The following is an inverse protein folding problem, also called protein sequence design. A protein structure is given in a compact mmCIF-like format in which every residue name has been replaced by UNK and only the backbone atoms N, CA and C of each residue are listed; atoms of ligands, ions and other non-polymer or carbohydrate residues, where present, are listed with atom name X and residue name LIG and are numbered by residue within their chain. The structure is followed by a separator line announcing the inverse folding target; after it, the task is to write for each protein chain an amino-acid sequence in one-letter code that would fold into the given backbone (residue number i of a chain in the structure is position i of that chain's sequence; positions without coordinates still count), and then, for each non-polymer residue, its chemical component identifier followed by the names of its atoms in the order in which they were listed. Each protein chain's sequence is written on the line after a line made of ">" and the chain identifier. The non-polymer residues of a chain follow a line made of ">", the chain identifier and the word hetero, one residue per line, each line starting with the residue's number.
data_IF_979294835293
#
_entry.id   IF_979294835293
#
_cell.length_a   1.000
_cell.length_b   1.000
_cell.length_c   1.000
_cell.angle_alpha   90.00
_cell.angle_beta   90.00
_cell.angle_gamma   90.00
#
_symmetry.space_group_name_H-M   'P 1'
#
loop_
_entity.id
_entity.type
_entity.pdbx_description
1 polymer ?
#
# COMPACT_ATOMS: atom_id res chain seq x y z
N UNK A 1 73.18 -27.26 15.53
CA UNK A 1 71.74 -26.73 15.71
C UNK A 1 70.86 -27.50 15.89
N UNK A 2 70.27 -27.94 17.38
CA UNK A 2 69.21 -29.08 17.20
C UNK A 2 68.39 -29.62 16.39
N UNK A 3 68.02 -30.51 15.62
CA UNK A 3 66.74 -30.04 14.63
C UNK A 3 65.71 -30.45 15.44
N UNK A 4 65.56 -30.86 16.50
CA UNK A 4 64.45 -30.87 17.49
C UNK A 4 63.29 -30.04 17.80
N UNK A 5 64.53 -28.77 18.07
CA UNK A 5 64.13 -27.65 18.42
C UNK A 5 63.44 -26.79 17.51
N UNK A 6 64.23 -26.76 16.14
CA UNK A 6 63.81 -26.16 15.11
C UNK A 6 62.15 -26.39 14.77
N UNK A 7 61.77 -28.10 14.87
CA UNK A 7 60.34 -28.03 14.13
C UNK A 7 59.75 -27.82 15.21
N UNK A 8 59.64 -27.66 16.68
CA UNK A 8 59.09 -26.96 17.78
C UNK A 8 58.78 -25.51 17.65
N UNK A 9 59.46 -24.46 17.07
CA UNK A 9 59.60 -23.24 16.66
C UNK A 9 58.67 -23.34 15.21
N UNK A 10 58.80 -23.92 14.44
CA UNK A 10 57.97 -23.63 13.20
C UNK A 10 56.60 -24.28 13.35
N UNK A 11 56.45 -25.06 14.63
CA UNK A 11 54.78 -25.71 14.61
C UNK A 11 54.07 -24.63 15.47
N UNK A 12 54.91 -23.76 16.30
CA UNK A 12 54.43 -23.00 16.94
C UNK A 12 53.45 -21.13 16.33
N UNK A 13 54.55 -21.80 15.14
CA UNK A 13 54.22 -20.18 13.75
C UNK A 13 52.86 -20.50 13.19
N UNK A 14 52.54 -21.62 12.66
CA UNK A 14 51.59 -22.00 12.42
C UNK A 14 50.16 -22.31 13.15
N UNK A 15 50.33 -22.13 14.07
CA UNK A 15 48.88 -21.66 14.84
C UNK A 15 48.56 -20.39 15.00
N UNK A 16 48.78 -18.93 14.57
CA UNK A 16 48.65 -17.76 14.44
C UNK A 16 48.10 -17.27 13.31
N UNK A 17 47.42 -18.35 12.57
CA UNK A 17 46.43 -17.79 11.80
C UNK A 17 45.11 -17.95 11.93
N UNK A 18 44.58 -17.76 13.36
CA UNK A 18 43.26 -17.60 13.65
C UNK A 18 42.87 -15.88 12.76
N UNK A 19 42.46 -16.28 11.32
CA UNK A 19 41.73 -15.46 10.67
C UNK A 19 40.28 -15.17 11.59
N UNK A 20 40.81 -14.23 12.38
CA UNK A 20 39.67 -13.34 13.12
C UNK A 20 38.59 -13.00 11.49
N UNK A 21 37.84 -13.59 11.70
CA UNK A 21 36.75 -13.65 11.27
C UNK A 21 35.89 -12.85 12.17
N UNK A 22 36.33 -11.30 11.74
CA UNK A 22 35.28 -10.11 12.34
C UNK A 22 33.73 -10.93 11.15
N UNK A 23 33.39 -11.24 12.60
CA UNK A 23 31.97 -12.02 12.46
C UNK A 23 31.40 -10.23 12.55
N UNK A 24 31.15 -9.91 11.81
CA UNK A 24 30.49 -8.28 11.16
C UNK A 24 29.15 -8.55 12.10
N UNK A 25 28.66 -8.12 13.37
CA UNK A 25 27.21 -8.60 13.75
C UNK A 25 25.87 -8.37 12.60
N UNK A 26 25.41 -9.24 11.97
CA UNK A 26 24.54 -9.43 11.05
C UNK A 26 23.44 -8.23 11.56
N UNK A 27 23.66 -7.11 10.33
CA UNK A 27 22.26 -5.71 11.23
C UNK A 27 21.40 -6.26 11.56
N UNK A 28 21.11 -5.77 12.95
CA UNK A 28 20.22 -6.21 14.02
C UNK A 28 19.01 -5.07 13.91
N UNK A 29 18.19 -5.39 12.40
CA UNK A 29 16.82 -4.75 12.53
C UNK A 29 17.17 -3.12 11.77
N UNK A 30 17.84 -3.11 10.64
CA UNK A 30 18.13 -2.36 9.53
C UNK A 30 17.86 -2.86 8.53
N UNK A 31 17.13 -2.44 7.04
CA UNK A 31 16.88 -2.75 6.10
C UNK A 31 18.43 -2.73 5.24
N UNK A 32 17.79 -4.14 3.78
CA UNK A 32 19.00 -4.77 3.61
C UNK A 32 19.23 -3.68 2.42
N UNK A 33 20.72 -3.66 1.70
CA UNK A 33 20.98 -2.86 0.46
C UNK A 33 20.19 -2.88 -0.55
N UNK A 34 18.82 -4.18 -0.45
CA UNK A 34 18.15 -4.12 -2.03
C UNK A 34 17.00 -2.83 -1.87
N UNK A 35 17.16 -2.60 -3.35
CA UNK A 35 15.86 -1.49 -3.65
C UNK A 35 14.60 -2.22 -3.42
N UNK A 36 13.81 -1.19 -2.32
CA UNK A 36 12.33 -1.76 -2.29
C UNK A 36 11.29 -1.35 -2.89
N UNK A 37 10.59 -2.11 -3.86
CA UNK A 37 9.50 -1.56 -4.71
C UNK A 37 8.36 -2.23 -5.01
N UNK A 38 7.35 -1.37 -5.33
CA UNK A 38 5.82 -2.51 -5.37
C UNK A 38 6.47 -3.46 -5.59
N UNK A 39 5.63 -4.46 -5.19
CA UNK A 39 5.33 -6.33 -5.50
C UNK A 39 6.57 -6.87 -4.51
N UNK A 40 7.50 -6.10 -3.90
CA UNK A 40 8.01 -6.77 -3.09
C UNK A 40 7.50 -7.26 -2.12
N UNK A 41 8.20 -8.22 -1.40
CA UNK A 41 7.84 -9.41 -0.57
C UNK A 41 8.84 -9.41 0.42
N UNK A 42 8.47 -9.53 2.13
CA UNK A 42 9.70 -10.10 2.99
C UNK A 42 9.94 -9.23 4.08
N UNK A 43 11.05 -9.21 4.85
CA UNK A 43 11.23 -8.46 6.13
C UNK A 43 11.80 -7.08 5.83
N UNK A 44 12.19 -6.73 4.69
CA UNK A 44 12.22 -5.43 4.17
C UNK A 44 11.27 -4.56 3.70
N UNK A 45 9.76 -5.29 3.59
CA UNK A 45 9.13 -4.45 3.46
C UNK A 45 8.19 -4.72 5.06
N UNK A 46 8.37 -5.55 5.70
CA UNK A 46 7.76 -5.29 7.11
C UNK A 46 8.33 -4.49 7.97
N UNK A 47 10.05 -3.98 8.14
CA UNK A 47 10.45 -3.04 8.53
C UNK A 47 9.89 -1.71 7.47
N UNK A 48 9.62 -1.61 6.60
CA UNK A 48 9.46 -0.87 5.47
C UNK A 48 7.46 0.19 5.91
N UNK A 49 7.21 -0.83 6.24
CA UNK A 49 5.42 -0.90 7.05
C UNK A 49 5.31 -0.24 7.89
N UNK A 50 6.37 -1.07 8.84
CA UNK A 50 6.67 -0.57 10.30
C UNK A 50 6.74 0.70 10.62
N UNK A 51 7.90 1.33 10.00
CA UNK A 51 8.28 2.31 10.07
C UNK A 51 7.50 3.70 9.59
N UNK A 52 7.33 3.25 8.48
CA UNK A 52 6.07 4.21 7.66
C UNK A 52 4.63 4.65 8.66
N UNK A 53 4.11 3.50 9.24
CA UNK A 53 3.09 3.57 10.31
C UNK A 53 3.27 3.86 11.35
N UNK A 54 5.32 4.17 11.98
CA UNK A 54 5.25 5.03 13.69
C UNK A 54 5.39 6.17 12.78
N UNK A 55 5.62 6.87 11.70
CA UNK A 55 5.58 7.74 11.30
C UNK A 55 3.66 8.10 11.13
N UNK A 56 2.81 7.73 11.31
CA UNK A 56 1.85 7.80 10.76
C UNK A 56 1.48 7.81 9.08
N UNK A 57 1.96 7.42 8.15
CA UNK A 57 2.13 7.41 6.81
C UNK A 57 1.39 6.45 6.29
N UNK A 58 1.62 5.53 7.07
CA UNK A 58 0.40 4.05 6.75
C UNK A 58 -0.05 3.28 7.96
N UNK A 59 -1.70 2.83 7.03
CA UNK A 59 -2.16 2.66 8.42
C UNK A 59 -2.73 1.28 8.04
N UNK A 60 -2.12 0.79 7.26
CA UNK A 60 -2.87 -0.61 6.73
C UNK A 60 -1.84 -1.63 7.81
N UNK A 61 -2.42 -2.98 7.59
CA UNK A 61 -1.39 -4.38 8.04
C UNK A 61 -0.47 -4.38 7.98
N UNK A 62 0.73 -4.30 9.19
CA UNK A 62 2.37 -4.77 8.56
C UNK A 62 2.24 -6.43 8.59
N UNK A 63 2.26 -6.71 6.79
CA UNK A 63 2.06 -7.82 6.28
C UNK A 63 3.13 -8.32 5.50
N UNK A 64 4.36 -7.32 5.51
CA UNK A 64 5.44 -7.59 4.18
C UNK A 64 5.27 -7.82 3.05
N UNK A 65 4.15 -7.24 2.00
CA UNK A 65 3.45 -7.00 1.08
C UNK A 65 3.54 -5.97 0.58
N UNK A 66 4.29 -5.54 -0.58
CA UNK A 66 4.49 -4.13 -1.11
C UNK A 66 3.26 -3.97 -1.73
N UNK A 67 2.13 -3.71 -1.52
CA UNK A 67 1.35 -3.24 -2.17
C UNK A 67 0.74 -1.52 -2.83
N UNK A 68 -0.38 -1.41 -2.86
CA UNK A 68 -0.44 0.49 -3.39
C UNK A 68 -0.18 0.90 -2.00
N UNK A 69 -1.49 0.53 -0.67
CA UNK A 69 -1.04 1.40 0.50
C UNK A 69 0.30 1.45 0.79
N UNK A 70 1.29 0.64 0.78
CA UNK A 70 2.38 0.86 1.29
C UNK A 70 3.14 1.76 0.21
N UNK A 71 2.55 1.79 -0.85
CA UNK A 71 3.40 2.62 -2.39
C UNK A 71 2.94 4.73 -1.82
N UNK A 72 1.68 4.15 -1.32
CA UNK A 72 1.40 5.90 -0.74
C UNK A 72 1.92 6.25 0.17
N UNK A 73 1.72 5.29 0.80
CA UNK A 73 2.36 6.02 2.70
C UNK A 73 3.69 6.22 1.98
N UNK A 74 4.63 5.52 1.35
CA UNK A 74 6.38 5.49 0.74
C UNK A 74 6.28 7.03 0.21
N UNK A 75 5.23 7.56 -1.28
CA UNK A 75 5.28 8.92 -1.82
C UNK A 75 4.73 10.03 -1.24
N UNK A 76 3.67 9.32 -0.05
CA UNK A 76 3.54 10.71 0.82
C UNK A 76 4.49 11.11 1.28
N UNK A 77 5.45 10.14 1.93
CA UNK A 77 6.52 10.64 2.93
C UNK A 77 7.70 11.25 2.01
N UNK A 78 7.90 10.60 0.72
CA UNK A 78 9.08 10.74 0.15
C UNK A 78 8.43 12.31 -0.23
N UNK A 79 7.14 12.30 -0.38
CA UNK A 79 7.31 14.28 -1.14
C UNK A 79 7.22 15.31 0.24
N UNK A 80 6.69 14.44 1.41
CA UNK A 80 6.72 15.37 2.89
C UNK A 80 8.59 15.96 3.32
N UNK A 81 9.05 14.88 3.15
CA UNK A 81 10.95 15.02 3.08
C UNK A 81 11.43 15.94 1.77
N UNK A 82 10.97 15.54 1.06
CA UNK A 82 11.44 16.34 -0.27
C UNK A 82 12.65 15.42 -0.80
N UNK A 83 11.97 14.43 -0.65
CA UNK A 83 12.92 13.17 -1.30
C UNK A 83 12.12 12.82 -2.73
N UNK A 84 13.36 12.20 -3.83
CA UNK A 84 12.49 11.93 -4.96
C UNK A 84 11.01 10.86 -4.88
N UNK A 85 9.97 11.29 -5.33
CA UNK A 85 8.88 10.64 -5.06
C UNK A 85 8.53 9.61 -6.49
N UNK A 86 9.50 8.48 -6.12
CA UNK A 86 9.49 7.75 -7.06
C UNK A 86 8.79 6.30 -7.04
N UNK A 87 8.33 6.22 -5.58
CA UNK A 87 7.35 5.11 -4.96
C UNK A 87 9.01 4.01 -4.69
N UNK A 88 9.59 4.27 -4.60
CA UNK A 88 10.90 3.23 -4.54
C UNK A 88 12.07 3.80 -3.34
N UNK A 89 11.83 2.95 -1.77
CA UNK A 89 12.73 2.79 -1.14
C UNK A 89 14.31 2.47 -1.41
N UNK A 90 14.37 3.70 -1.73
CA UNK A 90 16.26 3.20 -2.02
C UNK A 90 17.06 3.92 -1.08
N UNK A 91 18.14 4.09 -0.89
CA UNK A 91 19.09 4.17 -0.11
C UNK A 91 18.90 5.47 1.00
N UNK A 92 18.44 6.36 0.36
CA UNK A 92 18.39 8.04 1.07
C UNK A 92 16.68 7.92 1.45
N UNK A 93 15.79 7.46 0.81
CA UNK A 93 14.54 7.12 1.55
C UNK A 93 14.51 6.15 3.02
N UNK A 94 15.25 4.86 2.77
CA UNK A 94 15.79 4.05 3.94
C UNK A 94 16.32 4.68 4.82
N UNK A 95 17.45 5.82 4.68
CA UNK A 95 18.06 6.41 5.67
C UNK A 95 17.44 7.71 6.48
N UNK A 96 16.37 8.18 5.76
CA UNK A 96 15.32 9.34 6.11
C UNK A 96 14.36 8.05 7.19
N UNK A 97 13.79 7.39 6.74
CA UNK A 97 13.07 6.75 7.63
C UNK A 97 13.53 6.17 8.60
N UNK A 98 14.98 5.82 8.81
CA UNK A 98 15.46 5.05 9.90
C UNK A 98 15.86 6.25 10.71
N UNK A 99 16.02 7.36 10.07
CA UNK A 99 16.95 8.89 11.51
C UNK A 99 15.43 9.28 12.20
N UNK A 100 14.18 8.85 11.06
CA UNK A 100 12.91 9.62 11.91
C UNK A 100 12.18 8.61 12.75
N UNK A 101 12.22 7.34 12.79
CA UNK A 101 11.41 6.41 12.88
C UNK A 101 12.02 5.40 14.12
N UNK A 102 11.41 4.78 15.13
CA UNK A 102 11.96 3.68 15.67
C UNK A 102 11.27 2.40 15.21
N UNK A 103 12.11 1.46 15.40
CA UNK A 103 11.62 0.08 14.27
C UNK A 103 11.50 -0.95 15.65
N UNK A 104 10.63 -1.54 16.17
CA UNK A 104 10.70 -2.59 17.30
C UNK A 104 10.87 -3.87 16.55
N UNK A 105 11.68 -4.38 15.94
CA UNK A 105 11.70 -5.73 14.84
C UNK A 105 11.20 -6.35 15.99
N UNK A 106 11.57 -6.87 17.36
CA UNK A 106 11.18 -7.69 18.02
C UNK A 106 9.90 -7.69 17.98
N UNK A 107 9.33 -7.08 18.69
CA UNK A 107 7.64 -6.89 19.28
C UNK A 107 7.33 -6.68 17.48
N UNK A 108 7.46 -6.41 16.53
CA UNK A 108 6.95 -6.53 15.40
C UNK A 108 6.57 -7.52 14.94
N UNK A 109 7.90 -8.74 14.77
CA UNK A 109 8.14 -10.04 14.69
C UNK A 109 7.36 -10.86 14.81
N UNK A 110 7.67 -10.68 16.98
CA UNK A 110 6.18 -11.68 17.52
C UNK A 110 5.60 -11.69 17.34
N UNK A 111 4.87 -10.41 17.06
CA UNK A 111 2.96 -10.14 16.87
C UNK A 111 2.71 -11.26 15.80
N UNK A 112 3.38 -10.65 14.38
CA UNK A 112 3.57 -11.58 13.00
C UNK A 112 3.82 -13.06 13.00
N UNK A 113 4.42 -13.41 14.02
CA UNK A 113 4.19 -15.27 14.28
C UNK A 113 3.51 -15.48 14.95
N UNK A 114 2.93 -15.01 16.17
CA UNK A 114 2.08 -14.73 16.39
C UNK A 114 0.60 -15.20 16.10
N UNK A 115 0.14 -13.86 14.99
CA UNK A 115 -0.91 -14.09 14.14
C UNK A 115 -1.93 -12.69 14.83
N UNK A 116 -1.23 -12.32 15.83
CA UNK A 116 -1.66 -11.42 16.14
C UNK A 116 -1.98 -9.83 15.46
N UNK A 117 -3.13 -9.01 15.74
CA UNK A 117 -3.58 -8.54 15.20
C UNK A 117 -2.92 -7.34 16.42
N UNK A 118 -2.11 -6.25 15.44
CA UNK A 118 -1.34 -5.19 16.49
C UNK A 118 -0.92 -3.47 15.34
N UNK A 119 -0.69 -3.17 15.72
CA UNK A 119 0.12 -1.17 15.36
C UNK A 119 1.20 -1.37 15.52
N UNK A 120 2.29 -0.65 14.79
CA UNK A 120 3.28 0.01 14.95
C UNK A 120 3.65 1.62 15.20
N UNK A 121 3.37 2.19 15.62
CA UNK A 121 2.77 4.07 15.93
C UNK A 121 3.85 4.60 16.83
N UNK A 122 4.52 5.80 16.53
CA UNK A 122 5.09 6.53 17.49
C UNK A 122 4.44 7.08 18.50
N UNK A 123 5.22 6.99 19.85
CA UNK A 123 3.54 7.40 20.88
C UNK A 123 2.80 6.70 21.65
N UNK A 124 2.44 5.58 20.96
CA UNK A 124 1.81 4.92 21.66
C UNK A 124 2.12 3.81 22.34
N UNK A 125 2.20 3.37 23.28
CA UNK A 125 2.73 2.62 24.35
C UNK A 125 2.21 0.95 23.56
N UNK A 126 3.38 0.07 23.31
CA UNK A 126 3.37 -1.32 22.52
C UNK A 126 2.26 -1.98 23.24
N UNK A 127 2.00 -2.56 24.66
CA UNK A 127 1.20 -3.16 25.30
C UNK A 127 -0.32 -2.65 24.45
N UNK A 128 -0.48 -1.57 24.33
CA UNK A 128 -1.55 -0.48 23.80
C UNK A 128 -1.83 -0.68 22.37
N UNK A 129 -1.02 -1.38 22.05
CA UNK A 129 -0.92 -1.87 20.35
C UNK A 129 -1.49 -3.27 19.71
N UNK A 130 -1.59 -3.96 20.65
CA UNK A 130 -1.70 -5.32 20.15
C UNK A 130 -3.32 -5.73 20.93
N UNK A 131 -4.25 -6.35 19.93
CA UNK A 131 -5.24 -6.30 20.56
C UNK A 131 -4.71 -8.43 20.05
N UNK A 132 -5.46 -9.14 21.18
CA UNK A 132 -5.90 -9.97 21.48
C UNK A 132 -7.18 -10.30 20.52
N UNK A 133 -7.47 -11.49 19.33
CA UNK A 133 -8.28 -11.50 18.83
C UNK A 133 -9.87 -11.88 19.98
N UNK A 134 -10.47 -10.69 19.39
CA UNK A 134 -11.66 -10.54 18.81
C UNK A 134 -11.83 -9.71 18.07
N UNK A 135 -11.61 -9.69 16.57
CA UNK A 135 -11.87 -8.70 15.37
C UNK A 135 -13.18 -7.55 15.20
N UNK A 136 -13.14 -6.83 15.99
CA UNK A 136 -13.73 -5.84 15.80
C UNK A 136 -13.17 -4.96 15.09
N UNK A 137 -12.98 -5.18 13.46
CA UNK A 137 -12.78 -4.15 12.47
C UNK A 137 -12.45 -2.72 13.34
N UNK A 138 -11.14 -2.29 13.08
CA UNK A 138 -11.38 -0.89 13.38
C UNK A 138 -12.04 -0.11 12.38
N UNK A 139 -13.36 0.38 12.73
CA UNK A 139 -14.14 0.82 12.03
C UNK A 139 -13.46 1.84 10.68
N UNK A 140 -13.41 1.80 9.91
CA UNK A 140 -12.64 2.39 8.90
C UNK A 140 -13.40 4.26 9.08
N UNK A 141 -12.78 5.12 8.94
CA UNK A 141 -13.23 5.97 9.45
C UNK A 141 -13.42 6.77 8.20
N UNK A 142 -14.37 7.17 8.04
CA UNK A 142 -14.62 7.70 6.36
C UNK A 142 -15.22 9.37 6.87
N UNK A 143 -14.33 10.32 5.74
CA UNK A 143 -14.78 11.53 5.95
C UNK A 143 -16.17 11.77 6.05
N UNK A 144 -16.42 12.41 7.01
CA UNK A 144 -17.46 12.76 7.70
C UNK A 144 -18.99 12.77 7.02
N UNK A 145 -18.50 13.84 5.23
CA UNK A 145 -19.77 13.57 4.32
C UNK A 145 -20.15 12.14 3.99
N UNK A 146 -19.28 11.18 4.39
CA UNK A 146 -19.28 10.07 3.73
C UNK A 146 -20.11 8.41 4.60
N UNK A 147 -20.82 7.54 4.12
CA UNK A 147 -21.68 6.97 5.38
C UNK A 147 -21.14 5.32 4.59
N UNK A 148 -20.97 4.55 5.74
CA UNK A 148 -21.01 3.09 5.47
C UNK A 148 -21.46 2.48 4.42
N UNK A 149 -22.64 2.92 4.01
CA UNK A 149 -23.78 2.63 3.31
C UNK A 149 -23.36 2.92 2.05
N UNK A 150 -22.39 3.95 1.80
CA UNK A 150 -21.84 5.02 0.33
C UNK A 150 -20.69 3.97 0.24
N UNK A 151 -19.47 3.46 1.16
CA UNK A 151 -18.38 2.65 0.73
C UNK A 151 -18.87 1.34 0.52
N UNK A 152 -20.07 0.96 1.21
CA UNK A 152 -20.66 -0.64 0.40
C UNK A 152 -21.19 -0.02 -1.59
N UNK A 153 -21.73 0.70 -1.20
CA UNK A 153 -22.10 1.33 -3.07
C UNK A 153 -21.20 1.10 -3.90
N UNK A 154 -20.04 2.04 -3.16
CA UNK A 154 -18.92 2.82 -4.42
C UNK A 154 -18.28 1.25 -4.44
N UNK A 155 -17.97 0.47 -3.56
CA UNK A 155 -17.34 -0.77 -2.93
C UNK A 155 -18.10 -2.05 -4.66
N UNK A 156 -19.35 -2.11 -4.09
CA UNK A 156 -19.63 -2.85 -5.66
C UNK A 156 -19.80 -2.87 -6.56
N UNK A 157 -20.20 -1.03 -6.99
CA UNK A 157 -20.13 -0.16 -8.12
C UNK A 157 -18.45 -0.81 -8.79
N UNK A 158 -17.61 0.02 -8.11
CA UNK A 158 -15.77 -0.68 -8.67
C UNK A 158 -15.61 -1.96 -8.68
N UNK A 159 -16.09 -3.19 -8.06
CA UNK A 159 -16.32 -4.15 -8.49
C UNK A 159 -16.57 -4.61 -9.55
N UNK A 160 -18.00 -4.52 -10.19
CA UNK A 160 -18.75 -4.60 -10.83
C UNK A 160 -17.85 -4.19 -12.53
N UNK A 161 -17.55 -3.09 -12.19
CA UNK A 161 -16.48 -2.22 -13.80
C UNK A 161 -15.56 -2.35 -13.83
N UNK A 162 -14.55 -2.64 -12.52
CA UNK A 162 -13.22 -2.98 -12.37
C UNK A 162 -12.33 -3.95 -12.04
N UNK A 163 -13.11 -5.78 -11.98
CA UNK A 163 -12.22 -6.94 -11.64
C UNK A 163 -11.78 -7.02 -12.86
N UNK A 164 -10.34 -7.09 -11.85
CA UNK A 164 -9.62 -8.27 -12.99
C UNK A 164 -8.73 -7.04 -13.29
N UNK A 165 -8.96 -5.68 -13.35
CA UNK A 165 -7.98 -4.61 -13.55
C UNK A 165 -6.69 -4.40 -12.70
N UNK A 166 -6.03 -3.88 -12.97
CA UNK A 166 -4.84 -3.44 -12.04
C UNK A 166 -5.65 -2.40 -11.06
N UNK A 167 -4.93 -2.59 -9.55
CA UNK A 167 -5.26 -1.90 -8.49
C UNK A 167 -5.71 -0.04 -8.66
N UNK A 168 -4.67 0.36 -9.47
CA UNK A 168 -4.75 1.71 -10.06
C UNK A 168 -6.03 2.03 -10.58
N UNK A 169 -6.67 1.00 -11.75
CA UNK A 169 -8.23 0.85 -12.50
C UNK A 169 -9.07 0.69 -11.37
N UNK A 170 -9.08 0.12 -10.76
CA UNK A 170 -9.98 0.24 -9.46
C UNK A 170 -9.95 1.54 -8.49
N UNK A 171 -8.97 1.89 -8.68
CA UNK A 171 -9.12 3.39 -7.74
C UNK A 171 -9.80 4.71 -8.63
N UNK A 172 -9.22 4.48 -10.04
CA UNK A 172 -9.56 5.40 -10.54
C UNK A 172 -11.41 5.15 -11.45
N UNK A 173 -11.78 4.06 -11.31
CA UNK A 173 -12.69 4.44 -11.21
C UNK A 173 -13.71 4.69 -9.85
N UNK A 174 -13.39 4.22 -8.76
CA UNK A 174 -13.60 5.12 -7.42
C UNK A 174 -13.97 6.31 -7.70
N UNK A 175 -12.38 7.06 -7.86
CA UNK A 175 -12.15 8.18 -8.31
C UNK A 175 -13.02 8.84 -9.17
N UNK A 176 -13.63 8.16 -10.01
CA UNK A 176 -14.98 8.70 -11.18
C UNK A 176 -15.97 9.03 -10.37
N UNK A 177 -16.46 8.10 -10.00
CA UNK A 177 -17.55 8.39 -8.74
C UNK A 177 -17.48 9.44 -8.15
N UNK A 178 -16.66 9.93 -7.36
CA UNK A 178 -16.26 10.73 -6.43
C UNK A 178 -16.59 12.12 -7.42
N UNK A 179 -15.61 12.28 -9.06
CA UNK A 179 -15.33 13.48 -9.33
C UNK A 179 -17.18 13.47 -10.26
N UNK A 180 -17.64 12.65 -10.41
CA UNK A 180 -19.47 12.96 -10.67
C UNK A 180 -20.16 13.16 -9.48
N UNK A 181 -20.03 12.96 -8.22
CA UNK A 181 -20.87 13.91 -7.36
C UNK A 181 -20.29 15.05 -6.93
N UNK A 182 -19.16 15.68 -7.44
CA UNK A 182 -18.63 17.01 -7.15
C UNK A 182 -18.75 17.68 -8.06
N UNK A 183 -19.00 16.91 -9.69
CA UNK A 183 -19.59 17.69 -10.71
C UNK A 183 -20.69 18.33 -11.03
N UNK A 184 -20.90 19.49 -11.69
CA UNK A 184 -22.29 19.95 -11.98
C UNK A 184 -23.93 18.92 -12.61
N UNK A 185 -22.80 18.72 -13.65
CA UNK A 185 -23.62 17.84 -14.61
C UNK A 185 -24.07 16.44 -14.12
N UNK A 186 -23.97 16.36 -12.44
CA UNK A 186 -24.54 14.98 -12.10
C UNK A 186 -25.01 15.15 -10.79
N UNK A 187 -25.79 14.23 -10.36
CA UNK A 187 -26.39 14.07 -8.58
C UNK A 187 -24.85 13.97 -7.83
N UNK A 188 -25.56 14.99 -6.41
CA UNK A 188 -24.36 15.62 -5.13
C UNK A 188 -24.53 14.31 -4.22
N UNK A 189 -25.01 12.52 -5.06
CA UNK A 189 -24.82 12.22 -4.01
C UNK A 189 -24.20 11.04 -4.64
N UNK A 190 -23.52 9.79 -3.56
CA UNK A 190 -22.82 8.95 -4.30
C UNK A 190 -24.27 7.78 -4.71
N UNK A 191 -25.23 7.50 -3.94
CA UNK A 191 -26.38 6.84 -4.28
C UNK A 191 -26.63 7.68 -5.64
N UNK A 192 -26.84 8.62 -5.47
CA UNK A 192 -27.81 9.84 -7.25
C UNK A 192 -26.57 9.20 -7.96
N UNK A 193 -25.38 9.44 -8.02
CA UNK A 193 -24.57 8.69 -8.92
C UNK A 193 -24.27 7.19 -9.38
N UNK A 194 -24.63 6.51 -8.66
CA UNK A 194 -24.48 4.72 -8.81
C UNK A 194 -25.85 4.40 -9.52
N UNK A 195 -26.85 5.15 -8.97
CA UNK A 195 -28.20 4.46 -9.27
C UNK A 195 -28.79 5.33 -10.81
N UNK A 196 -27.82 5.96 -11.19
CA UNK A 196 -28.15 6.66 -12.71
C UNK A 196 -28.66 5.81 -13.67
N UNK A 197 -29.48 5.76 -15.19
CA UNK A 197 -29.76 4.36 -15.57
C UNK A 197 -28.51 4.34 -16.56
N UNK A 198 -28.63 2.75 -16.47
CA UNK A 198 -27.07 2.33 -17.15
C UNK A 198 -26.00 3.11 -16.46
N UNK A 199 -25.55 3.57 -15.54
CA UNK A 199 -24.01 4.21 -15.62
C UNK A 199 -23.13 2.76 -14.44
N UNK A 200 -23.38 2.27 -14.05
CA UNK A 200 -23.06 0.66 -13.37
C UNK A 200 -23.36 -0.21 -13.81
N UNK A 201 -23.05 -1.09 -13.87
CA UNK A 201 -23.51 -2.94 -14.78
C UNK A 201 -23.76 -3.57 -13.28
N UNK A 202 -23.20 -3.24 -12.32
CA UNK A 202 -23.12 -3.72 -10.47
C UNK A 202 -24.84 -3.81 -10.33
N UNK A 203 -25.44 -2.28 -10.58
CA UNK A 203 -26.91 -2.19 -10.29
C UNK A 203 -28.11 -3.26 -11.26
N UNK A 204 -27.35 -3.17 -12.41
CA UNK A 204 -28.19 -3.85 -13.39
C UNK A 204 -28.47 -5.38 -12.88
N UNK A 205 -26.81 -5.94 -12.70
CA UNK A 205 -27.04 -7.42 -12.16
C UNK A 205 -27.69 -8.03 -11.24
N UNK A 206 -28.13 -6.75 -9.75
CA UNK A 206 -28.09 -6.62 -8.87
C UNK A 206 -27.18 -6.95 -7.82
N UNK A 207 -26.05 -7.26 -7.91
CA UNK A 207 -24.63 -6.85 -6.85
C UNK A 207 -25.07 -5.83 -6.24
N UNK A 208 -25.23 -4.96 -5.82
CA UNK A 208 -25.06 -3.11 -5.36
C UNK A 208 -25.45 -3.47 -4.21
N UNK A 209 -25.95 -4.72 -3.80
CA UNK A 209 -26.29 -5.15 -2.19
C UNK A 209 -25.87 -6.03 -1.73
N UNK A 210 -24.51 -6.42 -2.26
CA UNK A 210 -23.27 -7.52 -1.60
C UNK A 210 -22.74 -7.10 -0.82
N UNK A 211 -22.43 -7.91 0.20
CA UNK A 211 -21.03 -7.93 0.68
C UNK A 211 -19.37 -7.84 -0.06
N UNK A 212 -18.86 -6.13 0.32
CA UNK A 212 -17.84 -6.08 -0.80
C UNK A 212 -16.86 -6.84 -0.84
N UNK A 213 -16.22 -6.76 -1.90
CA UNK A 213 -14.92 -7.00 -1.98
C UNK A 213 -14.00 -6.93 -1.51
N UNK A 214 -13.14 -7.07 -0.63
CA UNK A 214 -12.16 -6.24 0.20
C UNK A 214 -11.23 -5.17 -0.57
N UNK A 215 -11.00 -5.65 -1.68
CA UNK A 215 -10.12 -5.22 -2.93
C UNK A 215 -10.42 -3.64 -3.46
N UNK A 216 -12.20 -4.13 -3.89
CA UNK A 216 -12.67 -3.00 -4.66
C UNK A 216 -12.65 -1.88 -3.07
N UNK A 217 -13.23 -2.54 -2.03
CA UNK A 217 -13.70 -1.45 -1.06
C UNK A 217 -12.11 -0.45 -0.48
N UNK A 218 -10.69 -1.26 -0.44
CA UNK A 218 -9.52 -0.52 -0.14
C UNK A 218 -9.24 0.52 -1.55
N UNK A 219 -9.78 -0.33 -2.40
CA UNK A 219 -9.28 1.06 -3.76
C UNK A 219 -10.54 2.44 -3.60
N UNK A 220 -11.51 2.15 -3.30
CA UNK A 220 -12.61 3.25 -2.79
C UNK A 220 -11.76 4.25 -1.35
N UNK A 221 -11.61 3.57 -0.61
CA UNK A 221 -10.81 4.60 0.70
C UNK A 221 -9.52 4.96 -0.04
N UNK A 222 -8.83 4.41 -0.87
CA UNK A 222 -7.79 5.12 -1.56
C UNK A 222 -8.27 6.50 -2.14
N UNK A 223 -9.49 5.86 -2.98
CA UNK A 223 -10.04 7.22 -3.48
C UNK A 223 -10.63 8.56 -2.61
N UNK A 224 -11.55 8.04 -1.88
CA UNK A 224 -12.20 8.89 -0.59
C UNK A 224 -10.81 9.61 0.02
N UNK A 225 -9.67 8.97 0.17
CA UNK A 225 -8.50 9.90 0.90
C UNK A 225 -7.54 10.59 0.05
N UNK A 226 -8.44 10.62 -1.12
CA UNK A 226 -7.95 11.74 -1.96
C UNK A 226 -6.90 11.01 -3.63
N UNK A 227 -6.63 9.74 -3.75
CA UNK A 227 -5.64 9.38 -4.68
C UNK A 227 -7.03 9.46 -5.78
N UNK A 228 -6.83 10.32 -6.91
CA UNK A 228 -7.47 9.96 -8.00
C UNK A 228 -6.52 10.21 -9.06
N UNK A 229 -6.00 8.70 -9.81
CA UNK A 229 -5.42 8.18 -10.90
C UNK A 229 -5.60 8.68 -12.29
N UNK A 230 -7.33 8.98 -12.21
CA UNK A 230 -7.84 9.33 -13.70
C UNK A 230 -7.41 10.82 -14.04
N UNK A 231 -7.05 11.17 -13.15
CA UNK A 231 -6.85 13.01 -13.16
C UNK A 231 -8.16 13.46 -13.37
N UNK A 232 -9.08 13.61 -12.78
CA UNK A 232 -10.66 14.25 -12.68
C UNK A 232 -11.36 13.57 -13.97
N UNK A 233 -11.04 12.68 -14.18
CA UNK A 233 -12.17 12.07 -14.93
C UNK A 233 -13.94 11.81 -14.37
N UNK A 234 -14.50 12.11 -15.16
CA UNK A 234 -16.00 11.81 -15.07
C UNK A 234 -17.11 11.05 -15.87
N UNK A 235 -15.89 10.01 -17.00
CA UNK A 235 -16.30 9.31 -17.88
C UNK A 235 -14.62 8.58 -18.32
N UNK A 236 -15.58 6.66 -18.40
CA UNK A 236 -14.52 6.16 -18.65
C UNK A 236 -15.03 4.83 -19.82
N UNK A 237 -14.16 4.29 -20.71
CA UNK A 237 -14.86 2.95 -21.76
C UNK A 237 -13.65 2.41 -21.62
N UNK A 238 -13.80 0.90 -22.03
CA UNK A 238 -12.66 0.33 -23.17
C UNK A 238 -13.15 0.28 -24.03
N UNK A 239 -12.03 0.33 -24.56
CA UNK A 239 -12.02 0.96 -26.49
C UNK A 239 -12.26 -0.64 -27.11
N UNK A 240 -11.85 -1.72 -26.77
CA UNK A 240 -12.12 -2.74 -27.59
C UNK A 240 -14.07 -2.80 -27.83
N UNK A 241 -14.85 -2.87 -26.72
CA UNK A 241 -15.79 -3.60 -26.47
C UNK A 241 -16.74 -1.67 -27.12
N UNK A 242 -15.94 -0.74 -26.36
CA UNK A 242 -17.47 0.67 -26.73
C UNK A 242 -17.73 1.12 -28.16
N UNK A 243 -18.60 0.91 -28.35
CA UNK A 243 -19.38 1.09 -30.08
C UNK A 243 -20.26 2.84 -30.48
N UNK A 244 -20.81 3.51 -28.50
CA UNK A 244 -20.80 4.90 -28.91
C UNK A 244 -19.99 5.32 -29.38
N UNK A 245 -20.26 6.24 -30.11
CA UNK A 245 -19.82 7.48 -31.02
C UNK A 245 -19.09 8.71 -30.12
N UNK A 246 -20.30 8.94 -29.25
CA UNK A 246 -19.92 10.01 -28.59
C UNK A 246 -19.22 9.92 -27.44
N UNK A 247 -18.84 8.44 -26.57
CA UNK A 247 -17.75 8.72 -25.56
C UNK A 247 -16.10 8.74 -26.24
N UNK A 248 -16.30 8.69 -27.58
CA UNK A 248 -14.43 8.45 -28.38
C UNK A 248 -14.50 10.20 -28.96
N UNK A 249 -16.01 10.84 -28.90
CA UNK A 249 -15.62 11.94 -28.90
C UNK A 249 -15.37 12.85 -27.46
N UNK A 250 -15.16 12.22 -26.70
CA UNK A 250 -14.93 12.88 -24.72
C UNK A 250 -12.97 13.46 -24.80
N UNK A 251 -12.84 14.14 -24.41
CA UNK A 251 -11.11 14.49 -24.44
C UNK A 251 -10.75 13.37 -23.66
N UNK A 252 -9.70 12.36 -23.83
CA UNK A 252 -9.76 11.83 -23.74
C UNK A 252 -8.05 11.54 -22.74
N UNK A 253 -8.08 11.26 -21.48
CA UNK A 253 -6.72 12.14 -20.50
C UNK A 253 -5.54 10.81 -20.76
N UNK A 254 -5.91 9.45 -20.17
CA UNK A 254 -4.99 8.65 -20.43
C UNK A 254 -5.66 7.14 -20.32
N UNK A 255 -5.33 6.18 -20.43
CA UNK A 255 -5.72 4.54 -20.49
C UNK A 255 -4.73 3.71 -19.15
N UNK A 256 -5.66 3.38 -18.37
CA UNK A 256 -4.97 2.34 -17.32
C UNK A 256 -6.20 1.17 -17.34
N UNK A 257 -4.95 0.07 -17.18
CA UNK A 257 -5.81 -1.56 -17.60
C UNK A 257 -6.29 -1.45 -18.94
N UNK A 258 -7.84 -1.77 -19.26
CA UNK A 258 -8.44 -2.11 -19.80
C UNK A 258 -9.00 -0.65 -20.54
N UNK A 259 -9.26 0.41 -19.32
CA UNK A 259 -9.93 1.61 -19.33
C UNK A 259 -9.07 2.63 -19.97
N UNK A 260 -10.12 3.98 -20.71
CA UNK A 260 -9.68 4.84 -20.95
C UNK A 260 -10.52 6.00 -20.79
N UNK A 261 -9.45 6.75 -19.74
CA UNK A 261 -10.67 7.92 -18.69
C UNK A 261 -10.40 9.08 -19.44
N UNK A 262 -11.25 9.77 -19.55
CA UNK A 262 -11.63 11.06 -19.83
C UNK A 262 -12.71 12.20 -19.55
N UNK A 263 -12.52 13.44 -19.95
CA UNK A 263 -13.83 14.74 -19.46
C UNK A 263 -14.53 15.10 -20.81
#
# INVERSE_FOLDING_TARGET
>A
MDLKKIIKHTLIAMLLLSSAYVLSPLPTGAFSSQQIQRGAFGDDVIELQARLQYIGFYNGAIDGKFGYGTYWALRNFQEKYGLPVDGIAGNTTKKKLVDISDYNEQFVKNNINKGNKFTHYGGTPLENQVSKGTGKKKEVQLPSKYSDQDLKLMANAVYGEARGEPYEGQVAVAAVILNRVEHPDFPDTIGGVIFQPLAFTAVADGQIWLTPNERAKEAVLDALNGWDPSENAIYYFNPITATSKWIWSREQIKKIGLHVFCI
#
